data_IF_959988875048
#
_entry.id   IF_959988875048
#
_cell.length_a   1.000
_cell.length_b   1.000
_cell.length_c   1.000
_cell.angle_alpha   90.00
_cell.angle_beta   90.00
_cell.angle_gamma   90.00
#
_symmetry.space_group_name_H-M   'P 1'
#
loop_
_entity.id
_entity.type
_entity.pdbx_description
1 polymer ?
#
# COMPACT_ATOMS: atom_id res chain seq x y z
N UNK A 1 -38.23 -3.18 -29.68
CA UNK A 1 -36.66 -3.76 -30.12
C UNK A 1 -35.75 -3.06 -29.42
N UNK A 2 -35.68 -2.74 -28.37
CA UNK A 2 -34.72 -2.06 -27.95
C UNK A 2 -33.08 -2.25 -27.64
N UNK A 3 -32.11 -1.51 -28.37
CA UNK A 3 -30.82 -1.53 -28.79
C UNK A 3 -30.31 -1.21 -27.19
N UNK A 4 -29.81 -2.02 -26.56
CA UNK A 4 -28.81 -2.14 -25.56
C UNK A 4 -26.92 -1.61 -26.08
N UNK A 5 -26.74 -0.36 -25.99
CA UNK A 5 -25.63 -0.06 -25.95
C UNK A 5 -24.61 0.00 -25.03
N UNK A 6 -24.26 -0.90 -24.78
CA UNK A 6 -22.84 -1.33 -23.53
C UNK A 6 -21.98 -0.14 -23.53
N UNK A 7 -21.40 0.27 -22.56
CA UNK A 7 -20.42 1.12 -22.21
C UNK A 7 -19.24 0.73 -22.43
N UNK A 8 -18.48 1.79 -23.60
CA UNK A 8 -16.97 1.40 -23.78
C UNK A 8 -15.90 1.29 -22.78
N UNK A 9 -15.72 0.41 -22.93
CA UNK A 9 -14.55 0.21 -21.62
C UNK A 9 -13.02 1.05 -22.43
N UNK A 10 -13.43 1.91 -21.57
CA UNK A 10 -12.19 3.18 -21.91
C UNK A 10 -10.84 2.93 -20.82
N UNK A 11 -9.50 2.54 -21.73
CA UNK A 11 -8.32 2.15 -20.74
C UNK A 11 -7.96 3.02 -19.81
N UNK A 12 -7.61 3.00 -18.83
CA UNK A 12 -6.95 3.55 -17.94
C UNK A 12 -5.14 3.64 -18.16
N UNK A 13 -4.92 4.26 -18.43
CA UNK A 13 -3.23 4.83 -19.36
C UNK A 13 -2.45 5.04 -17.67
N UNK A 14 -2.52 3.76 -16.64
CA UNK A 14 -1.73 3.67 -15.71
C UNK A 14 -0.82 3.21 -16.32
N UNK A 15 0.89 2.94 -15.87
CA UNK A 15 1.65 2.47 -16.14
C UNK A 15 1.58 0.82 -15.49
N UNK A 16 0.44 0.41 -15.73
CA UNK A 16 -0.12 -0.83 -15.40
C UNK A 16 0.36 -2.30 -16.45
N UNK A 17 1.94 -2.17 -17.16
CA UNK A 17 2.48 -3.33 -17.54
C UNK A 17 4.13 -3.41 -17.84
N UNK A 18 4.57 -2.73 -16.71
CA UNK A 18 6.01 -2.66 -16.48
C UNK A 18 5.98 -3.78 -15.95
N UNK A 19 6.72 -5.20 -16.17
CA UNK A 19 6.95 -6.27 -15.66
C UNK A 19 8.19 -5.36 -14.64
N UNK A 20 8.36 -5.52 -13.39
CA UNK A 20 9.35 -5.59 -12.43
C UNK A 20 11.00 -5.59 -13.55
N UNK A 21 11.64 -4.88 -12.70
CA UNK A 21 13.08 -4.63 -13.83
C UNK A 21 13.77 -6.08 -13.21
N UNK A 22 13.58 -6.43 -12.03
CA UNK A 22 14.62 -7.29 -11.85
C UNK A 22 13.63 -8.96 -12.10
N UNK A 23 12.31 -8.81 -12.63
CA UNK A 23 11.80 -9.94 -12.88
C UNK A 23 12.43 -10.97 -13.45
N UNK A 24 12.92 -10.59 -14.73
CA UNK A 24 14.10 -12.11 -15.36
C UNK A 24 14.79 -12.55 -14.72
N UNK A 25 15.46 -11.76 -13.90
CA UNK A 25 16.52 -12.34 -13.43
C UNK A 25 15.84 -13.20 -12.40
N UNK A 26 14.76 -13.21 -11.74
CA UNK A 26 13.83 -14.41 -10.30
C UNK A 26 13.82 -15.34 -10.80
N UNK A 27 13.37 -14.77 -12.38
CA UNK A 27 13.22 -16.14 -13.18
C UNK A 27 13.91 -17.25 -13.91
N UNK A 28 15.14 -16.39 -14.23
CA UNK A 28 15.95 -17.40 -14.93
C UNK A 28 16.40 -18.12 -13.39
N UNK A 29 16.88 -17.24 -12.14
CA UNK A 29 17.21 -18.13 -10.58
C UNK A 29 16.51 -19.22 -10.55
N UNK A 30 14.98 -18.77 -10.50
CA UNK A 30 14.24 -19.67 -10.21
C UNK A 30 14.10 -21.18 -10.89
N UNK A 31 15.05 -21.44 -12.04
CA UNK A 31 15.46 -22.53 -12.77
C UNK A 31 16.22 -23.59 -12.41
N UNK A 32 17.28 -22.76 -11.20
CA UNK A 32 18.40 -23.65 -10.47
C UNK A 32 17.81 -24.68 -9.87
N UNK A 33 18.41 -26.01 -9.82
CA UNK A 33 18.00 -27.34 -9.31
C UNK A 33 17.68 -27.47 -8.14
N UNK A 34 18.82 -26.60 -7.04
CA UNK A 34 17.80 -26.32 -5.89
C UNK A 34 16.83 -25.55 -5.29
N UNK A 35 16.68 -24.81 -5.95
CA UNK A 35 15.42 -23.76 -6.00
C UNK A 35 14.18 -24.57 -6.28
N UNK A 36 14.33 -25.47 -7.28
CA UNK A 36 13.40 -26.29 -7.78
C UNK A 36 13.12 -26.95 -7.15
N UNK A 37 14.13 -27.62 -6.21
CA UNK A 37 13.78 -28.54 -5.24
C UNK A 37 12.97 -28.44 -3.87
N UNK A 38 13.92 -27.15 -3.63
CA UNK A 38 12.65 -26.74 -2.39
C UNK A 38 11.85 -26.21 -2.73
N UNK A 39 10.83 -25.41 -3.96
CA UNK A 39 9.51 -25.72 -4.35
C UNK A 39 8.89 -26.96 -3.98
N UNK A 40 9.03 -28.02 -4.31
CA UNK A 40 8.79 -29.82 -3.88
C UNK A 40 8.67 -30.00 -2.19
N UNK A 41 8.94 -29.26 -1.72
CA UNK A 41 8.57 -29.39 -0.28
C UNK A 41 7.90 -28.41 0.22
N UNK A 42 6.93 -27.06 -0.40
CA UNK A 42 6.22 -26.74 -0.08
C UNK A 42 4.69 -27.92 0.36
N UNK A 43 4.67 -27.16 2.16
CA UNK A 43 3.47 -28.13 2.58
C UNK A 43 3.82 -29.29 3.14
N UNK A 44 5.16 -29.17 3.52
CA UNK A 44 5.75 -30.11 4.88
C UNK A 44 5.95 -29.06 5.89
N UNK A 45 5.21 -29.50 7.21
CA UNK A 45 5.34 -29.01 8.62
C UNK A 45 6.41 -28.22 8.83
N UNK A 46 7.87 -28.70 8.31
CA UNK A 46 9.14 -28.19 9.16
C UNK A 46 10.15 -28.50 7.75
N UNK A 47 11.07 -27.40 7.62
CA UNK A 47 11.64 -27.30 6.38
C UNK A 47 12.96 -26.37 6.58
N UNK A 48 14.13 -27.01 7.47
CA UNK A 48 15.21 -26.07 7.41
C UNK A 48 16.36 -25.92 5.98
N UNK A 49 16.37 -24.50 5.60
CA UNK A 49 16.87 -24.15 4.67
C UNK A 49 18.25 -23.30 5.43
N UNK A 50 19.28 -23.85 4.38
CA UNK A 50 20.81 -22.50 5.18
C UNK A 50 21.12 -21.92 3.45
N UNK A 51 21.21 -20.76 3.64
CA UNK A 51 21.62 -20.43 2.41
C UNK A 51 22.53 -18.69 3.02
N UNK A 52 23.47 -18.52 1.80
CA UNK A 52 24.01 -17.12 1.63
C UNK A 52 22.99 -16.27 2.03
N UNK A 53 23.19 -15.15 2.84
CA UNK A 53 22.39 -13.61 3.10
C UNK A 53 21.72 -12.98 1.45
N UNK A 54 22.66 -13.12 0.46
CA UNK A 54 22.21 -12.85 -0.89
C UNK A 54 21.34 -14.20 -1.54
N UNK A 55 21.08 -14.99 -1.28
CA UNK A 55 20.18 -16.30 -1.89
C UNK A 55 18.64 -15.97 -1.47
N UNK A 56 18.33 -15.32 0.06
CA UNK A 56 17.32 -15.13 0.21
C UNK A 56 15.94 -14.37 -0.49
N UNK A 57 16.52 -13.05 -1.16
CA UNK A 57 15.33 -12.91 -2.06
C UNK A 57 14.73 -13.82 -3.05
N UNK A 58 15.92 -14.63 -3.61
CA UNK A 58 15.86 -16.03 -4.66
C UNK A 58 14.45 -17.03 -4.06
N UNK A 59 15.00 -16.97 -3.07
CA UNK A 59 14.50 -18.29 -2.21
C UNK A 59 12.86 -17.73 -1.56
N UNK A 60 12.69 -16.73 -1.37
CA UNK A 60 11.26 -16.32 -1.17
C UNK A 60 10.58 -15.86 -2.71
N UNK A 61 11.20 -15.57 -3.42
CA UNK A 61 10.41 -15.20 -4.87
C UNK A 61 10.27 -16.18 -5.43
N UNK A 62 11.15 -17.78 -5.43
CA UNK A 62 10.75 -18.86 -5.96
C UNK A 62 9.81 -19.21 -5.33
N UNK A 63 9.77 -19.41 -3.99
CA UNK A 63 8.87 -20.44 -3.19
C UNK A 63 6.95 -19.28 -3.24
N UNK A 64 7.12 -18.06 -3.22
CA UNK A 64 6.04 -17.26 -4.07
C UNK A 64 5.64 -17.08 -5.06
N UNK A 65 6.06 -17.79 -6.02
CA UNK A 65 5.67 -18.59 -7.26
C UNK A 65 4.38 -19.81 -7.16
N UNK A 66 4.37 -20.36 -5.85
CA UNK A 66 3.38 -21.39 -5.11
C UNK A 66 2.20 -21.34 -4.34
N UNK A 67 3.28 -20.14 -3.28
CA UNK A 67 2.31 -19.88 -2.26
C UNK A 67 2.42 -18.69 -1.51
N UNK A 68 1.54 -18.06 -0.97
CA UNK A 68 1.48 -16.79 -0.55
C UNK A 68 2.53 -17.08 0.70
N UNK A 69 3.45 -15.59 1.47
CA UNK A 69 4.49 -16.08 1.88
C UNK A 69 4.55 -15.04 3.42
N UNK A 70 4.30 -15.18 4.15
CA UNK A 70 5.00 -14.05 5.63
C UNK A 70 6.34 -14.50 5.83
N UNK A 71 6.85 -13.53 5.45
CA UNK A 71 9.15 -13.55 5.68
C UNK A 71 8.89 -13.08 6.96
N UNK A 72 9.19 -13.66 8.00
CA UNK A 72 9.75 -12.67 9.59
C UNK A 72 10.98 -12.84 9.38
N UNK A 73 11.44 -11.18 9.92
CA UNK A 73 12.76 -10.68 10.20
C UNK A 73 12.99 -10.46 11.28
N UNK A 74 14.35 -10.52 11.70
CA UNK A 74 14.80 -10.12 13.41
C UNK A 74 14.68 -8.76 12.98
N UNK A 75 14.95 -7.98 12.42
CA UNK A 75 14.76 -6.53 12.59
C UNK A 75 14.06 -5.75 11.63
N UNK A 76 13.88 -4.44 11.89
CA UNK A 76 13.02 -3.61 10.54
C UNK A 76 14.01 -3.31 9.61
N UNK A 77 15.16 -3.24 9.94
CA UNK A 77 16.05 -2.65 8.34
C UNK A 77 16.13 -3.91 7.67
N UNK A 78 16.48 -4.97 8.20
CA UNK A 78 16.41 -6.51 7.43
C UNK A 78 15.22 -6.75 6.30
N UNK A 79 14.43 -6.43 7.36
CA UNK A 79 12.28 -6.39 6.49
C UNK A 79 12.78 -5.55 5.29
N UNK A 80 12.69 -4.14 5.58
CA UNK A 80 12.90 -3.23 4.27
C UNK A 80 14.41 -3.26 3.07
N UNK A 81 15.64 -3.85 3.82
CA UNK A 81 16.46 -4.14 2.36
C UNK A 81 15.83 -5.91 1.64
N UNK A 82 15.17 -6.58 2.10
CA UNK A 82 14.39 -7.62 1.57
C UNK A 82 13.21 -7.30 0.47
N UNK A 83 12.47 -6.51 1.02
CA UNK A 83 11.19 -5.99 0.35
C UNK A 83 11.72 -5.02 -0.78
N UNK A 84 13.00 -3.99 -0.54
CA UNK A 84 13.45 -3.62 -1.47
C UNK A 84 13.57 -3.98 -2.68
N UNK A 85 14.58 -5.15 -2.29
CA UNK A 85 15.15 -6.26 -3.67
C UNK A 85 13.54 -7.29 -3.96
N UNK A 86 12.94 -7.85 -3.28
CA UNK A 86 11.87 -8.28 -3.82
C UNK A 86 10.95 -7.27 -4.94
N UNK A 87 10.48 -5.94 -4.15
CA UNK A 87 9.74 -4.95 -5.36
C UNK A 87 9.89 -5.02 -6.79
N UNK A 88 11.56 -4.71 -6.79
CA UNK A 88 12.34 -5.23 -8.25
C UNK A 88 11.82 -6.25 -8.80
N UNK A 89 11.97 -7.14 -7.94
CA UNK A 89 11.60 -9.03 -8.59
C UNK A 89 9.75 -9.10 -9.09
N UNK A 90 9.21 -8.85 -8.28
CA UNK A 90 8.03 -9.44 -8.41
C UNK A 90 6.81 -8.37 -8.02
N UNK A 91 7.27 -6.68 -8.27
CA UNK A 91 6.24 -5.80 -8.11
C UNK A 91 5.57 -5.50 -7.17
N UNK A 92 4.60 -5.13 -7.20
CA UNK A 92 3.53 -4.45 -6.15
C UNK A 92 3.39 -5.66 -5.73
N UNK A 93 2.97 -6.95 -5.90
CA UNK A 93 2.70 -8.52 -5.09
C UNK A 93 3.58 -8.38 -3.72
N UNK A 94 4.17 -7.41 -3.10
CA UNK A 94 4.96 -7.53 -2.14
C UNK A 94 5.27 -5.86 -1.32
N UNK A 95 4.49 -6.82 0.27
CA UNK A 95 4.76 -5.59 0.97
C UNK A 95 5.29 -5.52 2.16
N UNK A 96 5.79 -4.22 3.31
CA UNK A 96 6.65 -4.65 4.70
C UNK A 96 4.95 -4.04 5.00
N UNK A 97 5.13 -5.00 6.01
CA UNK A 97 4.43 -5.24 7.47
C UNK A 97 5.01 -4.41 8.83
N UNK A 98 4.89 -3.03 8.81
CA UNK A 98 5.95 -2.31 9.13
C UNK A 98 5.66 -2.66 10.89
N UNK A 99 6.31 -2.61 12.02
CA UNK A 99 6.58 -2.40 13.51
C UNK A 99 6.39 -1.25 14.01
N UNK A 100 5.52 -0.71 14.89
CA UNK A 100 5.81 0.57 15.63
C UNK A 100 7.10 0.83 15.81
N UNK A 101 6.64 2.15 15.59
CA UNK A 101 8.09 3.13 16.59
C UNK A 101 8.38 2.73 18.08
N UNK A 102 6.60 3.32 18.70
CA UNK A 102 6.25 2.77 19.97
C UNK A 102 6.44 1.66 20.76
N UNK A 103 6.67 1.45 22.03
CA UNK A 103 6.69 0.23 22.70
C UNK A 103 4.98 0.06 23.02
N UNK A 104 4.34 -1.35 23.55
CA UNK A 104 3.41 -1.72 23.86
C UNK A 104 3.08 -0.74 25.23
N UNK A 105 2.36 -0.02 25.38
CA UNK A 105 1.60 0.46 26.55
C UNK A 105 2.59 2.13 26.86
N UNK A 106 3.13 2.34 26.08
CA UNK A 106 3.86 3.73 25.54
C UNK A 106 2.61 4.76 25.67
N UNK A 107 2.92 5.68 26.44
CA UNK A 107 1.97 6.69 26.18
C UNK A 107 2.17 7.68 25.45
N UNK A 108 2.33 7.10 23.91
CA UNK A 108 2.67 7.80 22.59
C UNK A 108 2.11 7.16 21.59
N UNK A 109 1.39 7.80 20.39
CA UNK A 109 0.90 6.73 19.87
C UNK A 109 1.57 6.81 18.47
N UNK A 110 1.68 5.97 17.41
CA UNK A 110 2.91 5.36 16.73
C UNK A 110 2.94 6.25 15.65
N UNK A 111 3.88 6.53 14.90
CA UNK A 111 3.79 7.15 13.35
C UNK A 111 2.58 7.28 12.51
N UNK A 112 1.27 7.76 11.71
CA UNK A 112 0.70 8.03 11.07
C UNK A 112 0.77 7.17 9.62
N UNK A 113 1.53 7.48 9.17
CA UNK A 113 2.51 6.05 8.22
C UNK A 113 2.66 5.28 8.45
N UNK A 114 3.19 4.41 9.51
CA UNK A 114 2.85 3.45 9.89
C UNK A 114 2.08 2.88 10.31
N UNK A 115 0.83 3.61 10.83
CA UNK A 115 -0.67 2.86 10.75
C UNK A 115 -1.39 2.65 9.81
N UNK A 116 -1.35 3.75 8.79
CA UNK A 116 -1.89 4.06 7.24
C UNK A 116 -1.63 2.71 6.86
N UNK A 117 0.42 2.10 6.52
CA UNK A 117 0.74 1.26 6.04
C UNK A 117 0.66 -0.19 6.52
N UNK A 118 0.60 -0.27 7.95
CA UNK A 118 0.05 -1.41 8.19
C UNK A 118 -1.65 -1.74 8.01
N UNK A 119 -2.59 -0.44 7.76
CA UNK A 119 -3.90 -0.60 7.37
C UNK A 119 -3.90 -1.12 5.92
N UNK A 120 -3.45 -0.80 5.17
CA UNK A 120 -3.14 -1.18 3.89
C UNK A 120 -2.59 -2.48 3.36
N UNK A 121 -1.85 -3.15 4.16
CA UNK A 121 -1.54 -4.10 4.10
C UNK A 121 -2.27 -5.31 4.43
N UNK A 122 -3.12 -4.52 5.79
CA UNK A 122 -4.16 -5.99 6.25
C UNK A 122 -5.98 -5.71 5.08
N UNK A 123 -6.16 -4.33 4.63
CA UNK A 123 -6.80 -4.39 3.80
C UNK A 123 -6.36 -5.62 2.27
N UNK A 124 -5.58 -5.14 1.61
CA UNK A 124 -4.97 -5.99 0.67
C UNK A 124 -4.92 -7.99 1.02
N UNK A 125 -4.09 -7.77 2.22
CA UNK A 125 -4.92 -9.68 2.59
C UNK A 125 -6.17 -9.75 2.71
N UNK A 126 -6.87 -9.12 3.45
CA UNK A 126 -8.50 -9.59 3.24
C UNK A 126 -9.30 -9.07 2.49
N UNK A 127 -9.10 -8.43 1.90
CA UNK A 127 -9.96 -7.76 1.03
C UNK A 127 -9.73 -8.21 -0.68
N UNK A 128 -8.64 -7.54 -0.89
CA UNK A 128 -7.73 -7.52 -2.13
C UNK A 128 -7.32 -9.14 -2.64
N UNK A 129 -7.00 -9.54 -1.72
CA UNK A 129 -5.93 -10.79 -2.16
C UNK A 129 -4.92 -10.95 -2.84
N UNK A 130 -4.14 -9.68 -3.19
CA UNK A 130 -3.63 -9.48 -4.36
C UNK A 130 -1.77 -9.36 -3.69
N UNK A 131 -1.47 -9.74 -2.85
CA UNK A 131 -0.10 -9.95 -1.89
C UNK A 131 0.32 -11.43 -2.30
N UNK A 132 1.52 -11.95 -2.73
CA UNK A 132 1.98 -12.88 -2.53
C UNK A 132 3.09 -12.54 -1.33
N UNK A 133 3.97 -12.02 -1.03
CA UNK A 133 4.44 -11.85 -0.03
C UNK A 133 4.39 -10.67 1.16
N UNK A 134 4.52 -10.83 2.32
CA UNK A 134 4.37 -9.99 3.46
C UNK A 134 5.83 -10.39 3.84
N UNK A 135 6.54 -8.88 4.08
CA UNK A 135 7.55 -9.18 5.00
C UNK A 135 7.47 -8.46 6.23
N UNK A 136 7.57 -9.16 7.52
CA UNK A 136 7.50 -8.55 8.82
C UNK A 136 8.69 -8.92 9.83
N UNK A 137 9.05 -7.67 10.65
CA UNK A 137 9.94 -7.89 11.44
C UNK A 137 9.25 -8.73 12.34
N UNK A 138 9.86 -9.02 13.29
CA UNK A 138 9.67 -10.33 14.44
C UNK A 138 8.40 -9.15 15.75
N UNK A 139 8.91 -8.13 15.94
CA UNK A 139 8.40 -6.86 16.55
C UNK A 139 7.02 -6.95 16.09
N UNK A 140 6.69 -7.06 14.57
CA UNK A 140 5.47 -6.52 13.69
C UNK A 140 3.97 -7.66 13.91
N UNK A 141 4.76 -8.92 13.77
CA UNK A 141 4.18 -9.98 14.05
C UNK A 141 3.96 -9.97 15.52
N UNK A 142 4.15 -9.92 16.46
CA UNK A 142 4.19 -10.52 18.18
C UNK A 142 2.66 -9.51 18.56
N UNK A 143 3.07 -8.57 17.69
CA UNK A 143 2.22 -7.49 18.07
C UNK A 143 0.07 -7.74 17.38
N UNK A 144 -0.59 -7.82 18.55
CA UNK A 144 -2.25 -7.68 18.09
C UNK A 144 -2.22 -7.19 17.24
N UNK A 145 -3.40 -7.59 16.17
CA UNK A 145 -3.77 -6.99 15.12
C UNK A 145 -5.48 -7.21 15.66
N UNK A 146 -6.90 -5.93 15.56
CA UNK A 146 -7.99 -6.21 15.59
C UNK A 146 -8.24 -7.15 13.81
N UNK A 147 -9.39 -7.94 14.34
CA UNK A 147 -9.61 -9.22 13.48
C UNK A 147 -10.36 -8.47 12.17
N UNK A 148 -10.81 -7.33 12.28
CA UNK A 148 -11.99 -6.29 11.13
C UNK A 148 -10.71 -5.59 10.32
N UNK A 149 -10.01 -5.19 11.12
CA UNK A 149 -8.90 -4.01 10.66
C UNK A 149 -8.28 -3.65 8.99
N UNK A 150 -8.62 -4.82 8.67
CA UNK A 150 -8.12 -4.74 6.91
C UNK A 150 -10.00 -4.58 6.10
N UNK A 151 -11.07 -4.66 6.88
CA UNK A 151 -12.02 -4.22 6.65
C UNK A 151 -12.83 -2.81 6.66
N UNK A 152 -11.89 -1.81 7.49
CA UNK A 152 -12.42 -0.51 7.09
C UNK A 152 -11.86 -0.09 5.55
N UNK A 153 -13.18 0.69 5.37
CA UNK A 153 -12.98 0.89 3.72
C UNK A 153 -11.84 2.39 3.65
N UNK A 154 -11.55 2.32 2.81
CA UNK A 154 -10.75 3.86 2.70
C UNK A 154 -11.73 5.11 1.60
N UNK A 155 -11.09 5.97 2.23
CA UNK A 155 -11.65 7.18 0.99
C UNK A 155 -10.83 6.66 -0.64
N UNK A 156 -11.28 6.49 -1.62
CA UNK A 156 -11.42 6.54 -3.13
C UNK A 156 -10.91 7.98 -3.85
N UNK A 157 -9.91 8.82 -3.76
CA UNK A 157 -10.20 9.79 -4.83
C UNK A 157 -9.08 10.06 -5.83
N UNK A 158 -10.54 9.86 -6.66
CA UNK A 158 -9.85 9.56 -8.17
C UNK A 158 -10.81 10.65 -9.26
N UNK A 159 -10.25 11.15 -10.51
CA UNK A 159 -11.53 12.01 -11.56
C UNK A 159 -12.93 10.98 -11.54
N UNK A 160 -13.85 11.83 -11.59
CA UNK A 160 -15.05 11.15 -12.01
C UNK A 160 -16.06 10.68 -10.38
N UNK A 161 -15.28 10.52 -9.74
CA UNK A 161 -15.60 9.64 -8.27
C UNK A 161 -16.97 11.02 -7.76
N UNK A 162 -17.75 9.97 -7.10
CA UNK A 162 -18.77 10.86 -6.81
C UNK A 162 -18.75 10.19 -4.84
N UNK A 163 -18.48 11.88 -4.32
CA UNK A 163 -18.51 11.92 -3.14
C UNK A 163 -19.15 12.87 -2.46
N UNK A 164 -20.34 12.78 -1.50
CA UNK A 164 -20.76 13.66 -0.85
C UNK A 164 -20.01 14.15 0.11
N UNK A 165 -20.08 15.84 -0.40
CA UNK A 165 -18.47 16.30 0.65
C UNK A 165 -18.67 16.75 1.82
N UNK A 166 -19.98 16.67 2.55
CA UNK A 166 -20.18 16.98 4.16
C UNK A 166 -19.96 15.34 4.36
N UNK A 167 -20.23 14.74 3.96
CA UNK A 167 -19.82 12.81 4.30
C UNK A 167 -18.10 12.75 3.91
N UNK A 168 -17.88 13.13 3.36
CA UNK A 168 -16.85 13.07 3.46
C UNK A 168 -15.56 13.68 4.33
N UNK A 169 -16.12 14.83 4.71
CA UNK A 169 -15.80 15.21 6.37
C UNK A 169 -15.43 14.58 7.07
N UNK A 170 -16.96 14.27 7.80
CA UNK A 170 -17.40 13.38 8.61
C UNK A 170 -16.02 11.91 8.21
N UNK A 171 -16.53 11.16 7.55
CA UNK A 171 -15.61 10.40 7.17
C UNK A 171 -14.28 10.43 7.28
N UNK A 172 -13.36 11.38 7.19
CA UNK A 172 -12.03 11.77 7.02
C UNK A 172 -12.06 11.53 8.60
N UNK A 173 -12.16 12.46 9.30
CA UNK A 173 -12.15 12.29 10.59
C UNK A 173 -12.47 10.97 11.80
N UNK A 174 -13.52 9.85 10.94
CA UNK A 174 -13.51 8.64 11.72
C UNK A 174 -12.28 7.96 11.17
N UNK A 175 -11.50 8.01 10.08
CA UNK A 175 -10.44 7.86 9.96
C UNK A 175 -9.10 7.95 10.59
N UNK A 176 -9.48 8.65 11.23
CA UNK A 176 -8.19 9.40 12.65
C UNK A 176 -7.78 10.73 11.27
N UNK A 177 -7.63 11.02 10.90
CA UNK A 177 -7.86 12.30 10.33
C UNK A 177 -8.02 13.78 10.78
N UNK A 178 -6.88 14.56 11.05
CA UNK A 178 -7.24 16.02 12.03
C UNK A 178 -7.47 16.56 10.83
N UNK A 179 -8.46 17.45 10.85
CA UNK A 179 -9.06 18.53 10.10
C UNK A 179 -8.43 19.88 11.01
N UNK A 180 -7.55 20.92 9.88
CA UNK A 180 -6.64 21.94 9.99
C UNK A 180 -6.94 23.01 8.98
N UNK A 181 -5.77 23.82 9.32
CA UNK A 181 -6.16 25.31 8.24
C UNK A 181 -5.32 24.97 6.92
N UNK A 182 -4.71 24.21 7.24
CA UNK A 182 -3.40 24.38 6.35
C UNK A 182 -2.89 22.42 6.46
N UNK A 183 -2.77 22.11 5.45
CA UNK A 183 -1.67 20.66 5.21
C UNK A 183 -0.52 20.87 5.64
N UNK A 184 0.04 20.26 6.15
CA UNK A 184 1.21 20.44 6.80
C UNK A 184 2.32 18.79 6.95
N UNK A 185 1.25 18.07 6.95
CA UNK A 185 2.12 16.66 7.70
C UNK A 185 0.82 15.55 7.25
N UNK A 186 1.50 14.09 7.17
CA UNK A 186 0.54 13.06 6.90
C UNK A 186 -0.98 13.28 7.47
N UNK A 187 -2.03 12.62 7.45
CA UNK A 187 -2.87 12.09 8.78
C UNK A 187 -3.91 13.71 8.53
N UNK A 188 -3.54 14.63 7.92
CA UNK A 188 -4.17 16.18 7.79
C UNK A 188 -5.10 16.25 6.51
N UNK A 189 -5.93 17.55 6.81
CA UNK A 189 -6.71 17.53 6.05
C UNK A 189 -7.10 19.09 6.11
N UNK A 190 -7.77 19.57 5.06
CA UNK A 190 -8.52 20.80 5.18
C UNK A 190 -8.94 21.49 3.73
N UNK A 191 -10.13 22.02 4.73
CA UNK A 191 -11.39 22.17 3.59
C UNK A 191 -11.50 23.72 3.13
N UNK A 192 -11.64 24.02 2.24
CA UNK A 192 -11.71 25.39 1.16
C UNK A 192 -13.15 25.26 0.65
N UNK A 193 -14.08 25.87 0.56
CA UNK A 193 -14.82 25.71 -0.56
C UNK A 193 -15.29 24.41 -1.38
N UNK A 194 -14.74 24.34 -2.40
CA UNK A 194 -15.20 23.31 -2.91
C UNK A 194 -13.73 22.62 -3.31
N UNK A 195 -12.79 22.56 -2.74
CA UNK A 195 -11.55 21.94 -2.49
C UNK A 195 -11.35 21.47 -1.17
N UNK A 196 -10.40 20.25 -1.10
CA UNK A 196 -10.05 19.33 0.40
C UNK A 196 -8.70 18.85 -0.58
N UNK A 197 -7.84 20.17 0.23
CA UNK A 197 -6.57 19.62 0.49
C UNK A 197 -6.08 18.23 1.57
N UNK A 198 -5.29 17.31 1.45
CA UNK A 198 -5.49 16.01 2.39
C UNK A 198 -3.67 15.07 1.34
N UNK A 199 -2.93 15.28 3.26
CA UNK A 199 -1.96 14.32 3.09
C UNK A 199 -2.10 12.60 3.37
N UNK A 200 -2.58 11.89 2.69
CA UNK A 200 -2.83 10.64 2.71
C UNK A 200 -1.82 9.71 3.59
N UNK A 201 -1.83 9.37 4.67
CA UNK A 201 -1.33 8.34 5.16
C UNK A 201 0.07 7.51 4.53
N UNK A 202 -0.16 6.78 3.95
CA UNK A 202 0.32 6.26 2.99
C UNK A 202 0.81 6.60 1.13
N UNK A 203 0.58 7.96 1.45
CA UNK A 203 0.93 8.76 -0.38
C UNK A 203 2.31 9.39 -0.21
N UNK A 204 2.86 9.76 -1.22
CA UNK A 204 4.35 10.56 -0.87
C UNK A 204 4.26 11.78 -0.68
N UNK A 205 3.12 12.26 -1.79
CA UNK A 205 2.65 14.18 -1.32
C UNK A 205 1.31 13.93 -0.81
N UNK A 206 1.20 15.25 -0.84
CA UNK A 206 -0.35 15.43 0.15
C UNK A 206 -1.54 15.84 -1.71
N UNK A 207 -1.93 15.83 -1.74
CA UNK A 207 -3.31 15.95 -2.66
C UNK A 207 -4.18 17.41 -2.49
N UNK A 208 -4.54 18.22 -3.68
CA UNK A 208 -5.82 19.06 -3.40
C UNK A 208 -6.14 18.62 -4.70
N UNK A 209 -7.78 17.87 -4.26
CA UNK A 209 -8.71 17.56 -4.70
C UNK A 209 -10.04 18.72 -5.00
N UNK A 210 -10.29 19.09 -6.10
CA UNK A 210 -11.28 19.83 -6.53
C UNK A 210 -12.72 19.00 -6.68
N UNK A 211 -13.37 19.77 -6.13
CA UNK A 211 -14.85 19.23 -6.64
C UNK A 211 -15.88 19.86 -7.38
N UNK A 212 -16.84 19.76 -8.48
CA UNK A 212 -17.70 19.95 -8.73
C UNK A 212 -19.13 19.54 -8.43
N UNK A 213 -19.77 19.94 -7.61
CA UNK A 213 -21.05 19.64 -6.93
C UNK A 213 -20.49 18.42 -5.59
N UNK A 214 -20.89 17.09 -6.10
CA UNK A 214 -20.43 16.11 -5.10
C UNK A 214 -19.53 15.65 -6.22
N UNK A 215 -19.19 15.90 -7.55
CA UNK A 215 -17.87 15.00 -8.22
C UNK A 215 -16.85 15.81 -7.98
N UNK A 216 -15.58 14.50 -7.83
CA UNK A 216 -14.13 14.83 -7.68
C UNK A 216 -13.77 15.20 -9.38
N UNK A 217 -13.40 16.63 -9.66
CA UNK A 217 -13.37 17.26 -11.15
C UNK A 217 -11.59 16.78 -11.14
N UNK A 218 -11.24 16.86 -10.32
CA UNK A 218 -9.63 17.06 -10.45
C UNK A 218 -8.60 16.75 -8.92
N UNK A 219 -7.55 15.82 -9.62
CA UNK A 219 -6.65 15.51 -8.25
C UNK A 219 -5.53 15.93 -8.71
N UNK A 220 -4.49 16.81 -7.60
CA UNK A 220 -3.51 17.29 -7.99
C UNK A 220 -2.39 17.12 -6.97
N UNK A 221 -0.74 16.91 -7.12
CA UNK A 221 -0.04 16.88 -5.96
C UNK A 221 0.16 18.33 -5.50
N UNK A 222 0.38 18.45 -4.69
CA UNK A 222 1.02 20.22 -4.06
C UNK A 222 1.74 20.01 -3.27
N UNK A 223 2.91 21.20 -3.46
CA UNK A 223 4.01 21.42 -1.91
C UNK A 223 3.45 21.73 -0.85
N UNK A 224 4.10 21.10 0.55
CA UNK A 224 3.87 21.35 1.61
C UNK A 224 4.28 22.80 1.85
N UNK A 225 5.51 23.15 1.39
CA UNK A 225 6.45 23.96 1.71
C UNK A 225 6.35 25.57 1.42
N UNK A 226 4.82 25.76 0.38
CA UNK A 226 4.70 26.74 -0.10
C UNK A 226 3.43 26.72 -0.89
N UNK A 227 2.58 25.36 -0.78
CA UNK A 227 1.09 25.33 -0.87
C UNK A 227 1.12 25.10 -2.25
N UNK A 228 1.62 25.23 -3.02
CA UNK A 228 1.42 25.19 -4.47
C UNK A 228 1.26 23.75 -5.38
N UNK A 229 0.68 23.28 -6.34
CA UNK A 229 0.19 22.48 -7.30
C UNK A 229 1.34 22.51 -7.88
N UNK A 230 2.02 21.07 -7.65
CA UNK A 230 3.56 20.47 -8.67
C UNK A 230 2.97 20.57 -10.02
N UNK A 231 3.25 21.07 -10.76
CA UNK A 231 2.93 20.90 -12.45
C UNK A 231 3.29 19.03 -12.73
N UNK A 232 2.41 18.61 -13.44
CA UNK A 232 2.56 17.44 -14.22
C UNK A 232 2.72 16.25 -13.25
N UNK A 233 2.03 16.89 -11.87
CA UNK A 233 2.15 15.46 -10.78
C UNK A 233 0.11 15.35 -10.36
N UNK A 234 -0.26 14.40 -11.34
CA UNK A 234 -1.92 14.47 -11.29
C UNK A 234 -1.99 12.55 -11.13
N UNK A 235 -2.02 12.51 -9.95
CA UNK A 235 -2.27 10.84 -9.61
C UNK A 235 -3.70 10.88 -9.75
N UNK A 236 -3.66 9.23 -11.10
CA UNK A 236 -4.67 8.78 -11.03
C UNK A 236 -5.59 8.76 -10.38
N UNK A 237 -5.11 7.68 -9.07
CA UNK A 237 -5.93 7.77 -7.59
C UNK A 237 -5.25 7.86 -7.08
N UNK A 238 -5.46 8.35 -5.51
CA UNK A 238 -5.16 8.47 -4.61
C UNK A 238 -6.21 7.47 -3.42
N UNK A 239 -5.64 6.60 -2.59
CA UNK A 239 -6.35 5.44 -1.93
C UNK A 239 -5.95 6.29 -0.17
N UNK A 240 -7.18 6.47 0.50
CA UNK A 240 -7.05 7.15 1.91
C UNK A 240 -7.24 6.04 2.67
N UNK A 241 -6.24 5.66 3.47
CA UNK A 241 -6.39 4.56 4.43
C UNK A 241 -6.24 5.34 5.85
N UNK A 242 -7.28 4.79 6.79
CA UNK A 242 -7.26 5.15 8.31
C UNK A 242 -5.64 5.07 8.88
N UNK A 243 -5.73 6.59 9.54
CA UNK A 243 -4.37 7.02 10.21
C UNK A 243 -4.54 6.72 11.76
#
# INVERSE_FOLDING_TARGET
MSTTSAPASSASSASANALPSLSGVLKAAAQDSKLRGLATHIGENHLHIQAPDGAWPFVVGTVAQRAPLLVVTATGRQAQDLVTVLKYMMGDAVELFPSWETLPHEKLSPAVDTVGQRMRVLRRLQVDGDLKVVVAPTRAVVQPVQSNAGLVEPVRLAEGEELEFTALQERLVELGYSHVDVVGKRGHFAIRGGIVDIFPATAEMPVRVDFWGDEVSEVRAFSVGDQRTIPGVEPAEVMVYPC
#
